data_IF_408264161254
#
_entry.id   IF_408264161254
#
_cell.length_a   1.000
_cell.length_b   1.000
_cell.length_c   1.000
_cell.angle_alpha   90.00
_cell.angle_beta   90.00
_cell.angle_gamma   90.00
#
_symmetry.space_group_name_H-M   'P 1'
#
loop_
_entity.id
_entity.type
_entity.pdbx_description
1 polymer ?
#
# COMPACT_ATOMS: atom_id res chain seq x y z
N UNK A 1 -51.32 -53.75 -28.87
CA UNK A 1 -49.62 -53.10 -28.59
C UNK A 1 -49.29 -51.62 -28.52
N UNK A 2 -49.50 -50.76 -27.44
CA UNK A 2 -47.82 -50.99 -26.96
C UNK A 2 -47.04 -50.20 -27.89
N UNK A 3 -46.91 -49.01 -27.79
CA UNK A 3 -45.85 -48.11 -27.20
C UNK A 3 -45.97 -46.60 -27.07
N UNK A 4 -46.70 -46.29 -26.74
CA UNK A 4 -47.56 -44.67 -26.62
C UNK A 4 -47.10 -44.02 -25.67
N UNK A 5 -46.24 -45.11 -24.60
CA UNK A 5 -45.92 -44.35 -23.89
C UNK A 5 -44.92 -44.13 -22.69
N UNK A 6 -44.01 -44.12 -23.66
CA UNK A 6 -42.23 -44.37 -23.27
C UNK A 6 -41.58 -43.21 -24.01
N UNK A 7 -42.35 -42.10 -24.47
CA UNK A 7 -41.41 -41.00 -24.54
C UNK A 7 -41.64 -39.21 -23.59
N UNK A 8 -42.11 -39.58 -22.30
CA UNK A 8 -42.31 -39.02 -21.60
C UNK A 8 -41.49 -38.91 -20.20
N UNK A 9 -40.81 -39.65 -20.47
CA UNK A 9 -39.85 -39.51 -19.51
C UNK A 9 -38.38 -39.06 -19.68
N UNK A 10 -38.28 -38.18 -20.87
CA UNK A 10 -36.73 -37.98 -21.00
C UNK A 10 -36.42 -36.57 -21.56
N UNK A 11 -37.55 -35.67 -21.08
CA UNK A 11 -38.06 -34.25 -21.56
C UNK A 11 -38.11 -33.29 -20.25
N UNK A 12 -38.09 -34.12 -19.02
CA UNK A 12 -37.82 -33.20 -17.81
C UNK A 12 -36.80 -33.23 -16.61
N UNK A 13 -35.89 -32.84 -17.09
CA UNK A 13 -34.23 -33.32 -16.98
C UNK A 13 -32.98 -31.95 -17.51
N UNK A 14 -33.75 -31.53 -18.15
CA UNK A 14 -32.68 -30.19 -18.66
C UNK A 14 -33.39 -29.36 -18.74
N UNK A 15 -33.88 -28.39 -17.40
CA UNK A 15 -34.08 -27.27 -16.69
C UNK A 15 -33.12 -26.87 -15.61
N UNK A 16 -32.24 -27.54 -15.40
CA UNK A 16 -30.95 -27.11 -14.52
C UNK A 16 -30.33 -25.81 -15.34
N UNK A 17 -30.95 -24.75 -15.22
CA UNK A 17 -30.09 -23.72 -15.80
C UNK A 17 -28.97 -23.74 -14.94
N UNK A 18 -27.79 -24.19 -15.82
CA UNK A 18 -26.18 -24.10 -14.91
C UNK A 18 -26.17 -22.77 -14.79
N UNK A 19 -27.03 -22.27 -13.51
CA UNK A 19 -26.34 -20.93 -12.97
C UNK A 19 -24.74 -21.04 -12.64
N UNK A 20 -24.15 -21.17 -13.55
CA UNK A 20 -22.80 -20.84 -13.44
C UNK A 20 -22.66 -19.58 -12.09
N UNK A 21 -22.11 -20.41 -10.25
CA UNK A 21 -22.14 -19.28 -9.80
C UNK A 21 -20.91 -17.94 -9.81
N UNK A 22 -21.72 -17.21 -10.87
CA UNK A 22 -20.77 -15.83 -10.61
C UNK A 22 -21.76 -14.95 -9.73
N UNK A 23 -21.26 -14.95 -8.11
CA UNK A 23 -21.09 -14.16 -7.14
C UNK A 23 -21.23 -13.05 -7.74
N UNK A 24 -22.35 -11.77 -7.29
CA UNK A 24 -21.97 -10.26 -7.69
C UNK A 24 -21.02 -9.36 -6.91
N UNK A 25 -20.13 -9.42 -8.39
CA UNK A 25 -19.11 -8.66 -8.27
C UNK A 25 -19.16 -7.54 -7.02
N UNK A 26 -18.42 -7.56 -6.06
CA UNK A 26 -18.31 -6.24 -5.26
C UNK A 26 -16.88 -5.51 -5.30
N UNK A 27 -17.50 -4.14 -5.67
CA UNK A 27 -15.79 -3.30 -5.36
C UNK A 27 -15.94 -2.20 -4.51
N UNK A 28 -14.69 -2.28 -3.33
CA UNK A 28 -14.64 -1.33 -2.53
C UNK A 28 -14.63 -0.08 -2.54
N UNK A 29 -15.29 0.90 -2.37
CA UNK A 29 -15.52 2.52 -2.37
C UNK A 29 -14.18 3.23 -1.23
N UNK A 30 -13.95 4.00 -1.59
CA UNK A 30 -12.82 4.94 -0.54
C UNK A 30 -13.35 6.28 -0.75
N UNK A 31 -13.69 7.27 0.55
CA UNK A 31 -13.99 8.72 0.13
C UNK A 31 -12.73 9.33 1.11
N UNK A 32 -11.98 10.37 0.41
CA UNK A 32 -10.65 10.72 0.93
C UNK A 32 -11.06 12.07 0.71
N UNK A 33 -10.94 13.05 1.81
CA UNK A 33 -10.94 14.02 2.31
C UNK A 33 -9.90 14.78 3.24
N UNK A 34 -9.02 15.39 2.54
CA UNK A 34 -7.57 16.05 2.71
C UNK A 34 -7.74 17.62 3.07
N UNK A 35 -7.18 18.21 4.15
CA UNK A 35 -6.52 19.24 4.60
C UNK A 35 -5.70 19.49 4.50
N UNK A 36 -4.40 20.05 3.82
CA UNK A 36 -3.18 20.13 3.56
C UNK A 36 -2.69 21.59 3.27
N UNK A 37 -1.88 21.71 4.23
CA UNK A 37 -0.95 23.22 3.93
C UNK A 37 0.12 22.97 3.58
N UNK A 38 0.44 23.88 2.33
CA UNK A 38 2.28 23.80 1.93
C UNK A 38 3.03 24.58 2.19
N UNK A 39 4.20 24.61 2.66
CA UNK A 39 4.99 25.65 3.08
C UNK A 39 6.00 25.53 1.57
N UNK A 40 5.96 26.17 0.73
CA UNK A 40 6.85 25.96 -0.31
C UNK A 40 7.78 26.83 0.32
N UNK A 41 8.00 27.21 0.73
CA UNK A 41 9.75 28.05 0.95
C UNK A 41 10.80 27.05 1.80
N UNK A 42 9.84 26.11 2.76
CA UNK A 42 10.92 24.72 3.50
C UNK A 42 10.82 23.89 2.76
N UNK A 43 9.76 23.39 1.90
CA UNK A 43 9.20 22.32 0.97
C UNK A 43 8.92 21.56 2.27
N UNK A 44 7.87 21.83 2.59
CA UNK A 44 7.00 20.89 3.74
C UNK A 44 5.65 20.94 3.64
N UNK A 45 5.10 20.30 4.10
CA UNK A 45 3.23 20.27 4.57
C UNK A 45 3.09 19.44 5.14
N UNK A 46 1.90 19.88 5.72
CA UNK A 46 0.88 19.14 7.22
C UNK A 46 0.02 19.48 6.60
N UNK A 47 -1.29 18.28 6.98
CA UNK A 47 -2.31 18.27 7.27
C UNK A 47 -3.36 17.10 7.87
N UNK A 48 -4.43 17.23 7.50
CA UNK A 48 -5.38 15.89 7.88
C UNK A 48 -6.17 15.32 6.55
N UNK A 49 -5.98 14.09 6.74
CA UNK A 49 -6.52 13.27 6.48
C UNK A 49 -7.46 12.60 6.77
N UNK A 50 -9.10 12.36 6.51
CA UNK A 50 -10.22 12.00 6.39
C UNK A 50 -10.19 11.11 5.81
N UNK A 51 -10.74 9.51 5.97
CA UNK A 51 -11.08 8.54 4.76
C UNK A 51 -12.15 7.55 5.69
N UNK A 52 -12.88 7.60 4.65
CA UNK A 52 -14.71 6.95 5.17
C UNK A 52 -14.45 5.81 3.84
N UNK A 53 -14.37 4.35 4.40
CA UNK A 53 -14.11 3.30 4.03
C UNK A 53 -15.30 2.70 3.82
N UNK A 54 -16.30 2.32 2.73
CA UNK A 54 -17.02 1.44 2.71
C UNK A 54 -17.19 0.18 2.06
N UNK A 55 -17.06 -0.89 2.85
CA UNK A 55 -17.21 -2.57 2.77
C UNK A 55 -18.44 -2.64 1.96
N UNK A 56 -18.32 -3.44 0.87
CA UNK A 56 -19.10 -3.17 -0.16
C UNK A 56 -19.46 -5.16 -0.35
N UNK A 57 -18.25 -5.58 0.14
CA UNK A 57 -18.13 -7.14 0.14
C UNK A 57 -19.22 -7.64 1.36
N UNK A 58 -20.06 -8.91 0.75
CA UNK A 58 -21.03 -9.92 1.71
C UNK A 58 -20.29 -10.19 2.59
N UNK A 59 -19.10 -10.29 3.16
CA UNK A 59 -18.41 -10.83 3.92
C UNK A 59 -17.81 -9.95 5.03
N UNK A 60 -17.96 -9.58 6.31
CA UNK A 60 -17.37 -8.50 7.63
C UNK A 60 -15.93 -8.49 7.78
N UNK A 61 -15.75 -7.11 6.93
CA UNK A 61 -14.45 -6.70 7.17
C UNK A 61 -13.74 -7.14 8.64
N UNK A 62 -12.98 -7.34 8.85
CA UNK A 62 -12.17 -7.64 10.16
C UNK A 62 -10.90 -6.84 10.50
N UNK A 63 -10.09 -6.14 9.21
CA UNK A 63 -8.67 -5.72 9.14
C UNK A 63 -8.76 -4.58 8.15
N UNK A 64 -8.17 -3.18 8.42
CA UNK A 64 -7.95 -2.48 6.93
C UNK A 64 -6.29 -2.51 6.79
N UNK A 65 -5.89 -2.83 6.17
CA UNK A 65 -4.15 -2.22 5.57
C UNK A 65 -4.01 -0.99 5.05
N UNK A 66 -3.35 -0.24 5.26
CA UNK A 66 -2.89 1.27 5.15
C UNK A 66 -1.39 1.28 4.73
N UNK A 67 -1.35 1.90 3.26
CA UNK A 67 -0.09 1.92 3.08
C UNK A 67 0.67 3.76 3.50
N UNK A 68 1.24 4.31 4.28
CA UNK A 68 1.81 5.13 4.82
C UNK A 68 3.39 4.96 4.34
N UNK A 69 3.59 6.41 3.36
CA UNK A 69 4.68 6.71 3.20
C UNK A 69 5.43 7.19 4.02
N UNK A 70 6.90 6.44 4.48
CA UNK A 70 7.32 7.47 5.75
C UNK A 70 8.56 8.15 5.02
N UNK A 71 8.41 10.00 5.23
CA UNK A 71 9.33 10.35 4.97
C UNK A 71 10.79 9.80 4.89
N UNK A 72 11.30 9.26 3.99
CA UNK A 72 12.35 8.47 3.74
C UNK A 72 13.91 9.13 3.69
N UNK A 73 13.86 11.13 3.58
CA UNK A 73 15.26 12.04 3.78
C UNK A 73 15.25 12.70 4.99
N UNK A 74 15.01 12.17 6.31
CA UNK A 74 15.35 12.65 7.47
C UNK A 74 16.22 12.39 8.08
N UNK A 75 17.21 12.94 9.15
CA UNK A 75 18.19 12.48 9.97
C UNK A 75 17.59 11.41 10.67
N UNK A 76 17.88 9.83 11.42
CA UNK A 76 17.35 8.82 11.99
C UNK A 76 15.95 8.57 11.36
N UNK A 77 15.55 8.74 10.09
CA UNK A 77 15.05 7.52 9.16
C UNK A 77 15.24 6.40 9.00
N UNK A 78 13.87 4.96 8.38
CA UNK A 78 14.29 4.16 8.34
C UNK A 78 15.69 4.00 6.90
N UNK A 79 15.52 5.22 6.06
CA UNK A 79 16.52 5.20 4.97
C UNK A 79 17.76 5.37 5.43
N UNK A 80 18.22 6.26 6.43
CA UNK A 80 19.18 7.01 6.91
C UNK A 80 19.60 5.80 8.03
N UNK A 81 18.84 5.34 8.50
CA UNK A 81 19.10 4.02 9.69
C UNK A 81 19.57 2.95 8.15
N UNK A 82 19.37 2.65 7.11
CA UNK A 82 19.68 1.54 6.25
C UNK A 82 21.05 1.63 5.62
N UNK A 83 21.37 3.18 5.25
CA UNK A 83 22.34 3.62 4.41
C UNK A 83 23.46 3.46 5.53
N UNK A 84 23.59 3.30 7.03
CA UNK A 84 24.64 3.30 8.35
C UNK A 84 25.04 1.55 7.95
N UNK A 85 23.18 0.70 8.05
CA UNK A 85 23.59 -0.48 8.55
C UNK A 85 24.12 -1.64 7.12
N UNK A 86 23.71 -1.25 6.36
CA UNK A 86 23.74 -2.46 4.87
C UNK A 86 25.68 -2.66 4.79
N UNK A 87 25.81 -3.45 3.97
CA UNK A 87 27.08 -3.81 3.97
C UNK A 87 27.58 -2.86 2.49
N UNK A 88 26.90 -2.79 1.94
CA UNK A 88 26.94 -2.13 0.49
C UNK A 88 26.53 -0.82 -0.11
N UNK A 89 26.33 0.15 1.17
CA UNK A 89 25.14 1.09 0.56
C UNK A 89 25.72 1.82 -0.92
N UNK A 90 24.63 2.88 -1.60
CA UNK A 90 25.06 3.44 -2.54
C UNK A 90 26.29 4.97 -2.19
N UNK A 91 27.13 4.23 -3.05
CA UNK A 91 28.31 5.15 -2.13
C UNK A 91 28.20 7.13 -2.90
N UNK A 92 26.82 7.24 -3.79
CA UNK A 92 26.31 8.29 -3.45
C UNK A 92 25.55 9.07 -2.43
N UNK A 93 25.13 8.35 -1.33
CA UNK A 93 24.13 8.36 -0.50
C UNK A 93 25.52 8.44 0.71
N UNK A 94 26.63 8.46 0.73
CA UNK A 94 27.42 7.76 1.93
C UNK A 94 28.52 8.90 1.78
N UNK A 95 28.97 9.30 2.78
CA UNK A 95 30.53 9.48 3.36
C UNK A 95 31.29 8.41 3.91
N UNK A 96 32.69 8.70 3.70
CA UNK A 96 33.37 7.88 4.70
C UNK A 96 33.62 8.88 5.76
N UNK A 97 33.67 8.29 7.26
CA UNK A 97 34.31 8.55 8.29
C UNK A 97 35.24 7.94 8.73
N UNK A 98 36.03 7.99 9.96
CA UNK A 98 36.87 7.93 10.63
C UNK A 98 36.21 7.88 11.90
N UNK A 99 36.36 6.48 12.72
CA UNK A 99 36.14 6.41 13.81
C UNK A 99 36.90 5.38 14.81
N UNK A 100 37.63 6.02 15.96
CA UNK A 100 38.52 4.83 16.32
C UNK A 100 39.35 4.22 15.37
N UNK A 101 39.89 4.81 14.33
CA UNK A 101 41.11 4.15 13.32
C UNK A 101 40.44 3.57 12.60
N UNK A 102 38.93 3.47 12.71
CA UNK A 102 38.50 2.30 11.54
C UNK A 102 37.39 3.57 10.57
N UNK A 103 37.72 3.12 9.39
CA UNK A 103 37.06 3.88 8.15
C UNK A 103 35.07 2.98 8.46
N UNK A 104 34.46 4.00 8.72
CA UNK A 104 32.78 3.54 8.12
C UNK A 104 31.84 4.30 7.20
N UNK A 105 31.30 3.92 6.92
CA UNK A 105 29.80 4.70 5.99
C UNK A 105 29.24 5.31 6.91
N UNK A 106 29.36 7.00 7.00
CA UNK A 106 28.30 7.48 7.26
C UNK A 106 27.05 8.20 6.17
N UNK A 107 25.65 7.51 6.60
CA UNK A 107 25.09 8.64 5.69
C UNK A 107 24.90 9.88 5.54
N UNK A 108 24.65 10.51 4.65
CA UNK A 108 24.61 11.79 3.96
C UNK A 108 22.80 12.52 4.50
N UNK A 109 21.82 11.74 5.09
CA UNK A 109 20.87 11.92 5.30
C UNK A 109 20.89 12.29 6.93
N UNK A 110 22.09 11.50 7.60
CA UNK A 110 22.34 12.15 8.97
C UNK A 110 22.89 13.51 8.89
N UNK A 111 23.62 14.05 7.76
CA UNK A 111 24.21 15.04 7.91
C UNK A 111 23.02 16.28 7.27
N UNK A 112 21.70 15.88 7.26
CA UNK A 112 20.98 16.81 6.44
C UNK A 112 20.90 17.91 7.87
N UNK A 113 20.51 19.27 7.16
CA UNK A 113 20.28 20.22 8.46
C UNK A 113 18.78 20.53 8.01
N UNK A 114 17.79 21.19 9.02
CA UNK A 114 16.84 21.37 9.28
C UNK A 114 16.02 22.10 7.70
N UNK A 115 16.60 22.97 7.27
CA UNK A 115 15.91 23.25 6.13
C UNK A 115 16.73 22.77 4.77
N UNK A 116 17.50 21.38 4.74
CA UNK A 116 17.69 20.81 3.55
C UNK A 116 16.50 19.54 3.84
N UNK A 117 16.07 19.49 4.41
CA UNK A 117 14.71 18.07 4.92
C UNK A 117 13.53 18.91 4.47
N UNK A 118 12.78 18.15 2.90
CA UNK A 118 11.85 18.15 2.58
C UNK A 118 11.14 17.59 3.62
N UNK A 119 9.77 17.49 3.74
CA UNK A 119 9.10 16.72 3.62
C UNK A 119 8.09 16.35 2.38
N UNK A 120 8.01 15.34 2.21
CA UNK A 120 7.23 14.64 1.03
C UNK A 120 6.08 13.71 1.62
#
# INVERSE_FOLDING_TARGET
>A
MKYTKILSLAALSTLGVAQAQNAPYWQQHVDYKMDIDMNVKNYQYTGKQELTYTNNSPDTLKVVFYHVFLNAFQPGSEMDARLQTILDPDRRMVNKKEVDGKTINESRIASLKPEEIGYV
#
